data_IF_898775102525
#
_entry.id   IF_898775102525
#
_cell.length_a   1.000
_cell.length_b   1.000
_cell.length_c   1.000
_cell.angle_alpha   90.00
_cell.angle_beta   90.00
_cell.angle_gamma   90.00
#
_symmetry.space_group_name_H-M   'P 1'
#
loop_
_entity.id
_entity.type
_entity.pdbx_description
1 polymer ?
#
# COMPACT_ATOMS: atom_id res chain seq x y z
N UNK A 1 -22.02 24.39 24.92
CA UNK A 1 -21.88 23.14 23.45
C UNK A 1 -21.77 24.13 21.99
N UNK A 2 -20.78 23.74 21.29
CA UNK A 2 -21.03 24.31 19.90
C UNK A 2 -22.43 23.53 19.10
N UNK A 3 -22.48 24.38 17.75
CA UNK A 3 -23.84 23.89 17.18
C UNK A 3 -23.12 22.75 16.59
N UNK A 4 -23.94 21.16 16.08
CA UNK A 4 -23.38 20.54 15.40
C UNK A 4 -23.41 21.14 13.20
N UNK A 5 -22.48 21.03 12.79
CA UNK A 5 -22.34 21.84 11.56
C UNK A 5 -22.45 20.83 10.45
N UNK A 6 -23.55 21.16 9.78
CA UNK A 6 -24.54 20.38 8.38
C UNK A 6 -23.08 20.38 7.67
N UNK A 7 -22.88 18.91 7.12
CA UNK A 7 -22.37 18.87 6.52
C UNK A 7 -22.80 18.73 4.62
N UNK A 8 -22.45 19.80 4.53
CA UNK A 8 -23.28 19.95 2.80
C UNK A 8 -22.99 18.86 2.00
N UNK A 9 -24.76 17.94 1.55
CA UNK A 9 -24.37 17.14 0.86
C UNK A 9 -23.92 17.75 -0.86
N UNK A 10 -23.56 18.41 -0.84
CA UNK A 10 -22.82 18.87 -2.55
C UNK A 10 -21.46 18.44 -2.13
N UNK A 11 -20.86 18.59 -1.47
CA UNK A 11 -19.01 18.03 -0.84
C UNK A 11 -19.21 16.55 -1.00
N UNK A 12 -19.92 15.51 -0.95
CA UNK A 12 -19.81 14.06 -1.00
C UNK A 12 -20.29 13.78 -2.19
N UNK A 13 -21.13 14.35 -3.47
CA UNK A 13 -21.07 14.58 -5.01
C UNK A 13 -19.98 14.97 -5.61
N UNK A 14 -19.37 16.22 -4.87
CA UNK A 14 -18.46 16.41 -5.80
C UNK A 14 -17.22 15.81 -5.62
N UNK A 15 -16.55 15.11 -4.41
CA UNK A 15 -15.61 13.89 -4.26
C UNK A 15 -15.81 12.55 -4.86
N UNK A 16 -17.32 11.93 -5.17
CA UNK A 16 -17.64 11.11 -6.49
C UNK A 16 -17.06 11.26 -7.78
N UNK A 17 -17.49 12.75 -8.14
CA UNK A 17 -17.24 13.10 -9.41
C UNK A 17 -16.02 13.44 -9.96
N UNK A 18 -15.14 14.16 -8.86
CA UNK A 18 -14.02 14.04 -8.75
C UNK A 18 -13.08 12.80 -8.85
N UNK A 19 -13.49 11.91 -8.47
CA UNK A 19 -12.83 10.48 -8.26
C UNK A 19 -13.20 9.78 -9.93
N UNK A 20 -14.60 9.73 -10.06
CA UNK A 20 -14.67 9.04 -11.37
C UNK A 20 -14.26 10.23 -12.81
N UNK A 21 -14.12 11.10 -12.54
CA UNK A 21 -13.35 11.81 -13.40
C UNK A 21 -11.87 11.34 -13.65
N UNK A 22 -11.04 11.29 -13.01
CA UNK A 22 -9.85 10.80 -12.28
C UNK A 22 -9.93 9.77 -12.91
N UNK A 23 -10.33 8.87 -12.76
CA UNK A 23 -10.67 7.09 -13.18
C UNK A 23 -10.82 7.14 -14.52
N UNK A 24 -11.94 8.15 -15.46
CA UNK A 24 -11.99 8.02 -16.80
C UNK A 24 -10.83 8.71 -17.40
N UNK A 25 -10.05 9.71 -17.20
CA UNK A 25 -8.89 10.24 -17.45
C UNK A 25 -8.04 9.63 -17.52
N UNK A 26 -7.80 8.36 -16.26
CA UNK A 26 -6.59 7.74 -16.10
C UNK A 26 -7.10 6.63 -17.33
N UNK A 27 -8.42 5.90 -17.57
CA UNK A 27 -8.48 4.40 -18.46
C UNK A 27 -8.30 5.65 -19.93
N UNK A 28 -8.88 6.60 -20.10
CA UNK A 28 -8.56 7.08 -21.65
C UNK A 28 -7.19 7.57 -21.57
N UNK A 29 -6.64 7.84 -20.91
CA UNK A 29 -5.10 8.40 -21.38
C UNK A 29 -4.24 7.15 -21.51
N UNK A 30 -4.76 6.22 -20.99
CA UNK A 30 -3.86 5.11 -21.11
C UNK A 30 -3.98 3.95 -22.17
N UNK A 31 -5.48 3.68 -22.78
CA UNK A 31 -6.16 3.52 -23.68
C UNK A 31 -5.73 4.71 -25.25
N UNK A 32 -5.57 5.53 -24.74
CA UNK A 32 -4.50 5.96 -26.17
C UNK A 32 -3.03 6.14 -26.05
N UNK A 33 -2.51 5.96 -25.16
CA UNK A 33 -1.10 6.05 -24.88
C UNK A 33 -0.43 4.48 -25.50
N UNK A 34 -1.35 3.48 -24.91
CA UNK A 34 -0.95 2.11 -25.45
C UNK A 34 -1.92 1.13 -26.06
N UNK A 35 -1.61 0.80 -27.23
CA UNK A 35 -2.98 0.07 -27.93
C UNK A 35 -3.03 -1.46 -27.27
N UNK A 36 -1.91 -2.29 -26.38
CA UNK A 36 -1.89 -2.97 -25.50
C UNK A 36 -2.72 -2.87 -24.39
N UNK A 37 -3.32 -1.76 -23.81
CA UNK A 37 -4.05 -1.32 -22.65
C UNK A 37 -5.04 -1.93 -22.26
N UNK A 38 -5.76 -2.46 -23.61
CA UNK A 38 -7.13 -3.17 -23.82
C UNK A 38 -7.27 -4.44 -24.59
N UNK A 39 -6.15 -5.03 -24.97
CA UNK A 39 -5.71 -6.31 -25.23
C UNK A 39 -6.28 -7.50 -24.51
N UNK A 40 -7.20 -8.16 -24.46
CA UNK A 40 -7.54 -9.36 -23.96
C UNK A 40 -6.38 -10.26 -23.14
N UNK A 41 -5.16 -10.34 -23.88
CA UNK A 41 -4.49 -11.36 -23.33
C UNK A 41 -3.09 -10.23 -22.10
N UNK A 42 -3.48 -8.67 -22.67
CA UNK A 42 -2.77 -8.21 -21.45
C UNK A 42 -3.32 -7.94 -20.20
N UNK A 43 -4.73 -7.95 -20.57
CA UNK A 43 -5.87 -7.94 -19.70
C UNK A 43 -5.93 -8.47 -18.52
N UNK A 44 -5.75 -9.91 -19.38
CA UNK A 44 -6.08 -11.34 -18.34
C UNK A 44 -4.46 -11.46 -17.67
N UNK A 45 -3.39 -11.29 -18.38
CA UNK A 45 -2.34 -11.06 -17.77
C UNK A 45 -2.07 -10.39 -16.43
N UNK A 46 -2.46 -9.06 -16.31
CA UNK A 46 -2.50 -8.45 -15.39
C UNK A 46 -3.32 -9.00 -14.48
N UNK A 47 -4.67 -9.49 -14.76
CA UNK A 47 -5.66 -10.02 -13.82
C UNK A 47 -4.91 -11.11 -13.23
N UNK A 48 -4.52 -11.97 -13.31
CA UNK A 48 -3.41 -13.16 -12.88
C UNK A 48 -2.76 -12.47 -12.07
N UNK A 49 -1.66 -11.52 -12.46
CA UNK A 49 -0.81 -11.33 -11.32
C UNK A 49 -1.60 -10.60 -10.56
N UNK A 50 -2.66 -9.50 -10.50
CA UNK A 50 -3.19 -8.99 -9.08
C UNK A 50 -3.85 -9.91 -8.61
N UNK A 51 -4.42 -11.38 -9.27
CA UNK A 51 -5.39 -12.02 -8.67
C UNK A 51 -4.51 -13.05 -7.73
N UNK A 52 -2.95 -13.45 -7.83
CA UNK A 52 -2.57 -14.13 -7.55
C UNK A 52 -1.83 -13.37 -5.76
N UNK A 53 -1.48 -11.63 -6.18
CA UNK A 53 -1.35 -11.11 -4.84
C UNK A 53 -2.66 -10.64 -3.87
N UNK A 54 -3.67 -10.81 -4.80
CA UNK A 54 -5.08 -10.44 -3.68
C UNK A 54 -5.47 -11.70 -2.98
N UNK A 55 -4.75 -13.19 -3.50
CA UNK A 55 -5.41 -14.20 -2.80
C UNK A 55 -4.32 -14.40 -1.48
N UNK A 56 -3.23 -13.51 -1.80
CA UNK A 56 -2.38 -13.58 -0.06
C UNK A 56 -2.70 -12.46 0.71
N UNK A 57 -2.84 -11.35 0.00
CA UNK A 57 -3.63 -10.88 0.90
C UNK A 57 -4.45 -10.82 1.85
N UNK A 58 -5.76 -11.23 1.08
CA UNK A 58 -7.06 -11.36 1.39
C UNK A 58 -7.40 -12.08 2.60
N UNK A 59 -6.95 -13.16 2.99
CA UNK A 59 -6.18 -13.49 4.64
C UNK A 59 -5.31 -13.06 5.50
N UNK A 60 -4.35 -12.11 5.00
CA UNK A 60 -3.45 -11.17 5.04
C UNK A 60 -4.64 -10.21 6.25
N UNK A 61 -5.42 -9.68 5.51
CA UNK A 61 -6.46 -8.68 5.79
C UNK A 61 -7.20 -9.00 6.85
N UNK A 62 -7.97 -10.36 6.71
CA UNK A 62 -8.62 -11.21 7.72
C UNK A 62 -7.93 -11.53 9.06
N UNK A 63 -6.46 -11.91 8.89
CA UNK A 63 -5.96 -11.82 10.27
C UNK A 63 -5.81 -10.65 10.90
N UNK A 64 -5.39 -9.39 10.15
CA UNK A 64 -5.51 -7.75 10.79
C UNK A 64 -6.71 -7.78 11.54
N UNK A 65 -7.54 -7.65 10.94
CA UNK A 65 -9.24 -7.88 11.19
C UNK A 65 -9.46 -8.19 12.60
N UNK A 66 -8.71 -9.56 13.19
CA UNK A 66 -9.15 -10.95 13.85
C UNK A 66 -8.34 -10.24 15.21
N UNK A 67 -6.74 -8.98 14.79
CA UNK A 67 -5.88 -9.15 15.61
C UNK A 67 -4.80 -10.24 16.10
N UNK A 68 -4.51 -11.73 15.20
CA UNK A 68 -4.08 -12.18 14.88
C UNK A 68 -2.50 -11.65 14.58
N UNK A 69 -2.75 -10.73 13.72
CA UNK A 69 -1.31 -10.18 13.52
C UNK A 69 -1.37 -8.55 13.81
N UNK A 70 -1.06 -8.45 14.79
CA UNK A 70 -0.63 -6.71 15.01
C UNK A 70 -0.76 -5.96 14.24
N UNK A 71 -1.40 -4.88 14.63
CA UNK A 71 -1.31 -3.26 13.49
C UNK A 71 0.39 -2.44 13.58
N UNK A 72 1.29 -3.21 14.83
CA UNK A 72 2.71 -2.88 15.11
C UNK A 72 3.61 -3.30 13.79
N UNK A 73 3.28 -4.72 13.20
CA UNK A 73 4.17 -5.49 12.28
C UNK A 73 3.62 -4.47 10.92
N UNK A 74 2.45 -4.41 10.72
CA UNK A 74 1.77 -3.98 9.47
C UNK A 74 2.97 -2.35 9.18
N UNK A 75 2.95 -1.57 10.20
CA UNK A 75 3.66 -0.24 10.33
C UNK A 75 5.50 -0.96 10.03
N UNK A 76 5.80 -1.48 11.01
CA UNK A 76 7.07 -1.75 10.89
C UNK A 76 7.73 -2.60 9.51
N UNK A 77 6.58 -3.40 8.53
CA UNK A 77 7.08 -3.80 7.13
C UNK A 77 6.60 -2.34 6.16
N UNK A 78 6.18 -1.52 6.47
CA UNK A 78 5.47 -0.08 5.85
C UNK A 78 6.69 0.67 6.01
N UNK A 79 7.33 0.89 6.97
CA UNK A 79 8.49 1.28 7.19
C UNK A 79 9.39 0.63 6.20
N UNK A 80 9.77 -0.28 7.18
CA UNK A 80 11.38 -0.49 5.93
C UNK A 80 11.12 -0.55 4.64
N UNK A 81 9.86 -1.09 3.89
CA UNK A 81 9.29 -0.90 2.52
C UNK A 81 10.03 0.83 2.06
N UNK A 82 9.20 1.84 2.48
CA UNK A 82 9.65 2.92 2.20
C UNK A 82 11.17 3.26 2.18
N UNK A 83 11.90 2.91 3.44
CA UNK A 83 12.87 2.83 3.28
C UNK A 83 14.15 2.50 2.61
N UNK A 84 14.13 1.15 2.35
CA UNK A 84 13.73 0.13 0.98
C UNK A 84 14.10 1.19 -0.49
N UNK A 85 12.51 1.60 -0.81
CA UNK A 85 12.78 2.20 -2.14
C UNK A 85 12.86 3.41 -2.09
N UNK A 86 13.50 4.39 -1.14
CA UNK A 86 14.01 4.94 -1.11
C UNK A 86 15.46 4.73 -1.45
N UNK A 87 16.12 3.55 -0.79
CA UNK A 87 17.68 3.36 -1.30
C UNK A 87 17.38 2.90 -2.77
N UNK A 88 16.71 2.47 -3.17
CA UNK A 88 16.34 1.86 -4.94
C UNK A 88 16.22 3.17 -5.41
N UNK A 89 15.62 3.98 -5.24
CA UNK A 89 15.94 5.60 -5.54
C UNK A 89 17.07 6.29 -5.75
N UNK A 90 17.90 5.84 -4.88
CA UNK A 90 19.10 6.50 -4.76
C UNK A 90 20.24 5.09 -5.55
N UNK A 91 19.92 4.43 -6.23
CA UNK A 91 20.72 3.23 -7.06
C UNK A 91 21.58 2.47 -6.20
N UNK A 92 20.85 1.74 -5.16
CA UNK A 92 21.73 0.89 -4.33
C UNK A 92 21.44 -0.05 -4.71
N UNK A 93 22.55 -1.21 -4.64
CA UNK A 93 22.32 -2.75 -4.93
C UNK A 93 21.54 -3.50 -4.48
N UNK A 94 20.98 -4.31 -4.63
CA UNK A 94 19.97 -5.29 -4.27
C UNK A 94 20.27 -5.99 -2.99
N UNK A 95 21.63 -6.81 -2.71
CA UNK A 95 22.13 -7.11 -1.72
C UNK A 95 22.17 -5.69 -0.48
N UNK A 96 22.05 -4.47 -0.94
CA UNK A 96 22.28 -3.56 0.54
C UNK A 96 21.16 -3.26 0.56
N UNK A 97 19.82 -3.34 -0.33
CA UNK A 97 18.74 -2.85 -0.41
C UNK A 97 17.68 -3.94 0.55
N UNK A 98 18.21 -5.43 1.17
CA UNK A 98 18.27 -6.31 2.16
C UNK A 98 18.94 -5.92 3.11
N UNK A 99 19.71 -5.32 3.74
CA UNK A 99 20.82 -4.94 4.54
C UNK A 99 19.67 -3.65 5.09
N UNK A 100 19.43 -3.02 4.42
CA UNK A 100 18.73 -1.83 5.02
C UNK A 100 17.31 -2.09 5.52
N UNK A 101 16.78 -3.20 4.40
CA UNK A 101 15.23 -3.85 5.20
C UNK A 101 15.52 -4.43 6.60
N UNK A 102 16.51 -5.02 6.62
CA UNK A 102 16.70 -5.99 7.99
C UNK A 102 17.23 -4.89 8.86
N UNK A 103 17.91 -3.78 9.22
CA UNK A 103 18.54 -3.26 9.84
C UNK A 103 16.92 -2.30 10.28
N UNK A 104 16.39 -1.76 9.05
CA UNK A 104 15.16 -1.28 9.68
C UNK A 104 14.08 -1.70 10.72
N UNK A 105 13.75 -3.09 10.10
CA UNK A 105 13.30 -4.05 11.13
C UNK A 105 13.60 -4.68 12.35
N UNK A 106 15.26 -5.08 12.44
CA UNK A 106 15.65 -4.77 13.96
C UNK A 106 15.91 -4.06 14.54
N UNK A 107 15.60 -2.85 14.43
CA UNK A 107 15.94 -1.52 15.07
C UNK A 107 14.71 -1.14 15.55
N UNK A 108 13.27 -0.96 14.54
CA UNK A 108 12.15 -0.95 15.03
C UNK A 108 11.69 -2.52 16.38
N UNK A 109 12.29 -3.62 15.78
CA UNK A 109 11.97 -4.48 16.85
C UNK A 109 12.58 -4.37 18.47
N UNK A 110 13.99 -4.10 18.36
CA UNK A 110 14.46 -3.38 19.33
C UNK A 110 14.17 -2.13 20.17
N UNK A 111 13.62 -1.47 19.62
CA UNK A 111 12.81 -0.28 20.12
C UNK A 111 11.48 -0.34 20.79
N UNK A 112 10.89 -1.79 20.43
CA UNK A 112 9.83 -1.76 20.89
C UNK A 112 9.47 -2.87 21.82
N UNK A 113 11.03 -3.70 21.78
CA UNK A 113 11.54 -4.23 23.08
C UNK A 113 12.22 -4.24 23.70
N UNK A 114 12.27 -3.04 24.68
CA UNK A 114 13.87 -2.34 25.80
C UNK A 114 14.62 -3.57 25.92
N UNK A 115 15.60 -3.86 25.59
CA UNK A 115 16.63 -5.03 25.97
C UNK A 115 17.03 -5.12 27.95
N UNK A 116 16.06 -4.49 28.03
CA UNK A 116 15.99 -4.46 29.42
C UNK A 116 15.85 -5.31 30.57
N UNK A 117 14.16 -5.78 30.02
CA UNK A 117 13.30 -6.61 30.53
C UNK A 117 13.94 -7.79 30.37
N UNK A 118 14.60 -8.56 31.95
CA UNK A 118 14.10 -9.33 32.62
C UNK A 118 13.08 -10.83 32.98
N UNK A 119 12.95 -11.77 31.82
CA UNK A 119 12.38 -12.84 32.85
C UNK A 119 13.11 -13.49 33.84
#
# INVERSE_FOLDING_TARGET
MPPPRRASSSACCAGKVFLLAVTLAVFVGNALASPYFLDIWNLSDATFNFTEKAIIVLPMAMLIIAREIDLSVASTIALSSTVMGFCAAAGLDTPLLVCVGLGVGLLCGAVQRPAGDPL
#
